data_IF_770685649298
#
_entry.id   IF_770685649298
#
_cell.length_a   1.000
_cell.length_b   1.000
_cell.length_c   1.000
_cell.angle_alpha   90.00
_cell.angle_beta   90.00
_cell.angle_gamma   90.00
#
_symmetry.space_group_name_H-M   'P 1'
#
loop_
_entity.id
_entity.type
_entity.pdbx_description
1 polymer ?
#
# COMPACT_ATOMS: atom_id res chain seq x y z
N UNK A 1 -16.86 14.51 -5.02
CA UNK A 1 -16.78 14.14 -4.09
C UNK A 1 -14.68 14.26 -3.86
N UNK A 2 -14.34 13.68 -4.64
CA UNK A 2 -13.10 13.53 -4.79
C UNK A 2 -12.34 15.03 -4.68
N UNK A 3 -12.16 15.88 -5.38
CA UNK A 3 -11.66 17.51 -5.94
C UNK A 3 -11.66 17.97 -4.84
N UNK A 4 -13.66 17.62 -3.78
CA UNK A 4 -13.30 18.10 -2.46
C UNK A 4 -12.14 17.59 -1.70
N UNK A 5 -11.98 16.06 -1.25
CA UNK A 5 -11.01 15.60 -0.57
C UNK A 5 -9.70 16.01 -1.11
N UNK A 6 -9.30 16.19 -2.13
CA UNK A 6 -8.24 16.72 -2.49
C UNK A 6 -7.88 18.29 -1.81
N UNK A 7 -8.60 19.29 -1.26
CA UNK A 7 -8.25 20.22 -0.35
C UNK A 7 -8.36 19.97 1.21
N UNK A 8 -8.41 18.84 1.08
CA UNK A 8 -8.74 18.35 2.86
C UNK A 8 -7.73 17.79 3.56
N UNK A 9 -7.32 18.11 4.43
CA UNK A 9 -6.55 17.63 5.39
C UNK A 9 -6.90 16.58 6.51
N UNK A 10 -6.43 16.72 8.06
CA UNK A 10 -6.56 15.84 9.09
C UNK A 10 -6.78 16.98 10.04
N UNK A 11 -7.99 17.90 10.23
CA UNK A 11 -7.66 19.07 11.02
C UNK A 11 -7.59 18.25 12.44
N UNK A 12 -8.03 17.38 12.56
CA UNK A 12 -8.01 16.46 14.19
C UNK A 12 -6.58 15.81 14.69
N UNK A 13 -5.60 15.73 13.13
CA UNK A 13 -4.42 15.45 13.51
C UNK A 13 -3.16 16.22 13.38
N UNK A 14 -3.59 17.78 12.63
CA UNK A 14 -3.39 18.51 12.30
C UNK A 14 -2.90 19.37 13.51
N UNK A 15 -3.94 19.66 14.36
CA UNK A 15 -3.97 21.15 15.41
C UNK A 15 -3.83 20.36 17.16
N UNK A 16 -3.62 19.03 17.19
CA UNK A 16 -3.58 18.47 18.58
C UNK A 16 -3.20 17.20 18.27
N UNK A 17 -3.65 16.15 19.56
CA UNK A 17 -3.01 14.97 19.96
C UNK A 17 -4.27 13.85 19.65
N UNK A 18 -3.83 12.87 18.28
CA UNK A 18 -4.71 12.02 17.54
C UNK A 18 -4.94 11.35 18.78
N UNK A 19 -6.72 11.08 18.97
CA UNK A 19 -7.06 10.33 19.86
C UNK A 19 -8.03 8.94 18.50
N UNK A 20 -7.32 8.04 19.03
CA UNK A 20 -8.23 6.91 17.88
C UNK A 20 -8.76 5.91 18.28
N UNK A 21 -10.28 5.71 18.22
CA UNK A 21 -10.63 4.47 18.36
C UNK A 21 -11.29 3.78 17.42
N UNK A 22 -12.10 2.71 17.73
CA UNK A 22 -13.04 1.98 16.69
C UNK A 22 -13.87 2.27 16.76
N UNK A 23 -14.67 2.59 15.55
CA UNK A 23 -16.11 3.33 14.97
C UNK A 23 -16.64 2.23 15.44
N UNK A 24 -17.99 2.77 15.65
CA UNK A 24 -19.08 1.84 16.50
C UNK A 24 -19.94 1.13 15.19
N UNK A 25 -19.47 0.96 14.14
CA UNK A 25 -20.09 0.03 13.26
C UNK A 25 -19.17 -0.84 12.63
N UNK A 26 -17.89 -0.76 13.51
CA UNK A 26 -16.91 -2.00 13.40
C UNK A 26 -17.41 -3.28 13.62
N UNK A 27 -17.57 -4.36 12.88
CA UNK A 27 -17.98 -5.89 13.22
C UNK A 27 -16.55 -6.42 13.56
N UNK A 28 -16.15 -6.66 14.58
CA UNK A 28 -14.72 -7.36 14.95
C UNK A 28 -15.32 -9.18 14.72
N UNK A 29 -16.37 -9.67 13.98
CA UNK A 29 -16.06 -11.07 13.31
C UNK A 29 -15.55 -11.12 12.22
N UNK A 30 -16.01 -9.52 11.40
CA UNK A 30 -15.55 -9.71 9.71
C UNK A 30 -14.02 -9.91 10.24
N UNK A 31 -13.91 -8.45 10.65
CA UNK A 31 -12.29 -8.45 11.08
C UNK A 31 -11.31 -9.60 11.63
N UNK A 32 -11.97 -10.59 12.23
CA UNK A 32 -11.09 -12.02 12.43
C UNK A 32 -11.18 -12.60 11.31
N UNK A 33 -12.19 -12.67 10.49
CA UNK A 33 -12.21 -13.12 9.07
C UNK A 33 -11.32 -12.69 8.48
N UNK A 34 -11.25 -11.35 7.63
CA UNK A 34 -10.31 -10.97 7.49
C UNK A 34 -8.70 -11.17 7.73
N UNK A 35 -8.56 -11.14 8.71
CA UNK A 35 -6.89 -11.53 9.52
C UNK A 35 -6.64 -13.22 9.56
N UNK A 36 -7.47 -13.74 9.69
CA UNK A 36 -7.47 -15.20 9.18
C UNK A 36 -7.20 -15.80 7.62
N UNK A 37 -8.21 -15.14 6.63
CA UNK A 37 -7.86 -15.02 5.26
C UNK A 37 -6.48 -14.31 5.06
N UNK A 38 -6.04 -13.19 5.83
CA UNK A 38 -4.71 -12.60 5.73
C UNK A 38 -3.38 -13.56 6.03
N UNK A 39 -3.71 -14.72 6.90
CA UNK A 39 -2.81 -15.38 7.36
C UNK A 39 -2.54 -16.73 6.56
N UNK A 40 -3.51 -16.99 6.25
CA UNK A 40 -4.00 -18.07 4.86
C UNK A 40 -2.94 -17.89 3.46
N UNK A 41 -3.32 -16.80 3.14
CA UNK A 41 -2.29 -15.82 2.07
C UNK A 41 -1.44 -15.11 2.04
N UNK A 42 -0.62 -14.86 3.21
CA UNK A 42 0.01 -13.95 3.63
C UNK A 42 1.03 -13.52 2.58
N UNK A 43 1.86 -14.69 1.84
CA UNK A 43 3.16 -14.63 0.75
C UNK A 43 2.70 -14.04 -0.14
N UNK A 44 1.10 -14.26 -0.82
CA UNK A 44 0.60 -14.15 -1.75
C UNK A 44 0.02 -12.46 -1.67
N UNK A 45 -0.59 -11.98 -0.77
CA UNK A 45 -1.05 -10.69 0.08
C UNK A 45 0.60 -9.64 0.06
N UNK A 46 1.34 -10.77 0.68
CA UNK A 46 2.40 -9.47 0.98
C UNK A 46 3.25 -8.87 -0.84
N UNK A 47 3.28 -10.24 -1.39
CA UNK A 47 3.59 -10.05 -2.84
C UNK A 47 2.97 -9.07 -3.70
N UNK A 48 1.42 -9.05 -3.33
CA UNK A 48 0.89 -7.66 -4.06
C UNK A 48 0.93 -7.06 -3.53
N UNK A 49 1.15 -6.24 -2.45
CA UNK A 49 1.19 -5.45 -1.26
C UNK A 49 2.74 -4.74 -1.84
N UNK A 50 3.95 -5.30 -2.19
CA UNK A 50 5.35 -5.45 -2.48
C UNK A 50 5.37 -5.07 -3.78
N UNK A 51 4.70 -5.89 -4.43
CA UNK A 51 5.39 -5.82 -6.04
C UNK A 51 4.15 -5.31 -6.94
N UNK A 52 3.28 -5.22 -6.06
CA UNK A 52 1.74 -4.77 -7.07
C UNK A 52 1.52 -2.79 -6.19
N UNK A 53 0.80 -2.53 -5.00
CA UNK A 53 0.36 -1.74 -4.41
C UNK A 53 1.20 -0.68 -4.29
N UNK A 54 2.70 -0.98 -4.13
CA UNK A 54 3.51 -0.12 -3.88
C UNK A 54 4.16 0.81 -4.92
N UNK A 55 4.50 -0.17 -5.90
CA UNK A 55 4.76 0.25 -7.30
C UNK A 55 3.17 0.88 -7.98
N UNK A 56 2.65 0.97 -7.72
CA UNK A 56 1.45 1.25 -8.29
C UNK A 56 1.27 2.57 -7.97
N UNK A 57 1.60 2.91 -6.43
CA UNK A 57 1.58 4.47 -5.69
C UNK A 57 2.68 5.31 -6.76
N UNK A 58 3.59 4.08 -6.96
CA UNK A 58 4.33 4.83 -7.84
C UNK A 58 4.68 5.86 -9.07
N UNK A 59 3.42 5.49 -9.59
CA UNK A 59 2.57 5.71 -11.03
C UNK A 59 1.52 6.95 -10.73
N UNK A 60 1.32 7.10 -9.71
CA UNK A 60 0.71 8.17 -8.86
C UNK A 60 1.64 9.47 -8.85
N UNK A 61 2.02 10.46 -9.63
CA UNK A 61 2.73 11.39 -9.73
C UNK A 61 2.88 12.31 -8.91
N UNK A 62 1.85 12.80 -8.14
CA UNK A 62 1.55 13.33 -7.08
C UNK A 62 2.17 12.92 -5.57
N UNK A 63 2.09 11.51 -5.38
CA UNK A 63 2.54 10.76 -4.29
C UNK A 63 3.92 10.28 -4.67
N UNK A 64 4.24 10.14 -6.18
CA UNK A 64 5.91 10.11 -5.61
C UNK A 64 6.67 11.29 -5.50
N UNK A 65 6.33 12.53 -5.91
CA UNK A 65 6.83 13.77 -5.91
C UNK A 65 7.07 13.77 -4.47
N UNK A 66 5.35 13.85 -3.81
CA UNK A 66 5.33 13.64 -2.30
C UNK A 66 6.66 12.92 -1.44
N UNK A 67 6.36 11.45 -2.08
CA UNK A 67 7.35 10.52 -1.73
C UNK A 67 8.70 11.26 -1.83
N UNK A 68 9.47 11.61 -3.04
CA UNK A 68 10.72 11.97 -3.53
C UNK A 68 10.84 13.06 -2.28
N UNK A 69 10.29 14.13 -1.84
CA UNK A 69 10.35 15.11 -1.13
C UNK A 69 10.14 15.09 0.20
N UNK A 70 9.89 14.18 1.13
CA UNK A 70 9.84 13.56 2.36
C UNK A 70 10.89 12.25 2.34
N UNK A 71 11.97 12.28 1.66
CA UNK A 71 13.15 11.28 1.80
C UNK A 71 12.84 10.02 1.56
N UNK A 72 11.53 9.49 0.53
CA UNK A 72 11.86 8.36 -0.07
C UNK A 72 12.54 8.00 -0.76
N UNK A 73 13.55 8.37 -1.32
CA UNK A 73 14.73 8.22 -2.12
C UNK A 73 16.05 7.66 -1.64
N UNK A 74 15.96 7.88 -0.47
CA UNK A 74 17.22 7.91 0.76
C UNK A 74 17.25 6.18 1.21
N UNK A 75 16.42 5.63 1.76
CA UNK A 75 15.39 4.54 2.83
C UNK A 75 14.28 4.14 2.37
N UNK A 76 14.16 3.33 0.92
CA UNK A 76 13.47 2.74 0.42
C UNK A 76 12.90 1.19 1.12
N UNK A 77 13.96 0.44 1.93
CA UNK A 77 13.85 -0.69 2.56
C UNK A 77 13.19 -0.11 3.71
N UNK A 78 13.87 0.74 4.99
CA UNK A 78 13.34 1.26 5.73
C UNK A 78 11.67 1.43 6.09
N UNK A 79 11.22 2.15 4.65
CA UNK A 79 9.82 2.69 4.12
C UNK A 79 8.81 1.42 4.33
N UNK A 80 9.43 0.25 3.63
CA UNK A 80 8.56 -1.05 3.41
C UNK A 80 8.65 -1.65 5.05
N UNK A 81 9.76 -1.66 5.73
CA UNK A 81 9.76 -2.05 6.78
C UNK A 81 8.28 -1.45 7.80
N UNK A 82 8.71 -0.13 7.77
CA UNK A 82 7.54 0.15 8.39
C UNK A 82 6.33 0.69 7.90
N UNK A 83 5.61 0.37 6.74
CA UNK A 83 4.41 -0.18 6.09
C UNK A 83 4.20 -1.81 6.28
N UNK A 84 5.28 -2.52 6.52
CA UNK A 84 4.74 -4.41 6.28
C UNK A 84 4.67 -4.27 7.93
N UNK A 85 5.34 -3.40 8.93
CA UNK A 85 5.16 -3.35 10.53
C UNK A 85 3.20 -3.39 10.59
N UNK A 86 2.91 -2.10 10.20
CA UNK A 86 1.92 -1.42 10.07
C UNK A 86 0.52 -2.30 9.62
N UNK A 87 0.66 -2.85 8.47
CA UNK A 87 0.13 -3.92 8.01
C UNK A 87 0.00 -4.91 8.76
N UNK A 88 0.98 -5.42 9.52
CA UNK A 88 0.75 -6.57 10.07
C UNK A 88 -0.22 -6.27 11.65
N UNK A 89 0.13 -5.09 12.19
CA UNK A 89 -1.09 -4.20 13.30
C UNK A 89 -1.98 -4.36 12.43
N UNK A 90 -2.35 -3.58 11.62
CA UNK A 90 -3.69 -3.63 11.03
C UNK A 90 -4.57 -4.74 10.80
N UNK A 91 -4.21 -5.61 10.43
CA UNK A 91 -4.63 -6.63 10.15
C UNK A 91 -4.51 -7.81 11.34
N UNK A 92 -5.65 -7.67 12.16
CA UNK A 92 -5.55 -8.44 13.24
C UNK A 92 -7.23 -8.42 13.85
N UNK A 93 -7.43 -9.91 14.11
CA UNK A 93 -8.84 -9.62 14.38
C UNK A 93 -9.30 -8.78 15.24
N UNK A 94 -8.77 -7.67 15.67
CA UNK A 94 -9.18 -6.83 16.84
C UNK A 94 -7.75 -5.47 16.11
N UNK A 95 -8.13 -4.91 14.99
CA UNK A 95 -7.32 -3.76 14.40
C UNK A 95 -6.19 -3.06 15.40
N UNK A 96 -4.78 -2.87 15.63
CA UNK A 96 -4.17 -1.70 16.48
C UNK A 96 -4.50 -0.83 16.70
N UNK A 97 -5.44 0.14 17.09
CA UNK A 97 -5.43 1.28 17.25
C UNK A 97 -3.90 2.23 17.84
N UNK A 98 -3.08 1.87 18.25
CA UNK A 98 -1.92 2.83 18.99
C UNK A 98 -1.21 2.38 17.46
N UNK A 99 -1.18 1.50 16.75
CA UNK A 99 -0.37 1.94 15.29
C UNK A 99 -0.95 2.15 14.33
N UNK A 100 -1.97 2.52 14.30
CA UNK A 100 -2.90 3.34 13.26
C UNK A 100 -3.18 4.63 14.17
N UNK A 101 -2.66 5.06 14.84
CA UNK A 101 -2.99 6.21 15.87
C UNK A 101 -1.60 6.84 15.30
N UNK A 102 -0.42 5.98 15.45
CA UNK A 102 1.26 6.40 15.61
C UNK A 102 1.48 6.81 13.31
N UNK A 103 0.49 5.80 12.58
CA UNK A 103 0.53 6.58 11.17
C UNK A 103 0.15 7.49 11.25
N UNK A 104 -1.07 7.56 11.78
CA UNK A 104 -1.92 9.30 11.48
C UNK A 104 -1.13 10.06 11.67
N UNK A 105 -0.53 10.35 12.87
CA UNK A 105 0.57 11.19 13.25
C UNK A 105 1.43 11.45 12.43
N UNK A 106 1.76 10.54 12.13
CA UNK A 106 3.15 10.49 11.55
C UNK A 106 2.81 11.22 9.92
N UNK A 107 1.38 11.12 9.46
CA UNK A 107 0.94 11.40 8.33
C UNK A 107 0.59 13.03 8.44
N UNK A 108 0.03 13.37 9.65
CA UNK A 108 0.03 14.95 9.95
C UNK A 108 1.60 15.37 9.90
N UNK A 109 2.41 14.82 10.82
CA UNK A 109 3.78 15.31 11.01
C UNK A 109 4.58 15.31 9.54
N UNK A 110 4.19 14.83 8.82
CA UNK A 110 4.89 14.29 7.30
C UNK A 110 3.82 16.22 6.07
N UNK A 111 2.88 15.82 6.39
CA UNK A 111 2.11 17.11 5.67
C UNK A 111 2.58 18.45 6.46
N UNK A 112 2.55 18.50 7.88
CA UNK A 112 2.99 20.18 8.26
C UNK A 112 4.53 20.27 7.66
N UNK A 113 5.49 19.03 7.54
CA UNK A 113 6.73 19.21 7.49
C UNK A 113 7.08 19.82 5.64
N UNK A 114 6.53 19.19 4.80
CA UNK A 114 5.74 19.43 3.57
C UNK A 114 5.37 20.60 3.29
N UNK A 115 4.64 21.44 3.65
CA UNK A 115 3.92 22.10 3.90
C UNK A 115 4.89 23.73 4.17
N UNK A 116 5.93 23.59 5.36
CA UNK A 116 7.03 24.30 5.54
C UNK A 116 8.06 24.30 5.04
N UNK A 117 8.13 23.59 4.09
CA UNK A 117 9.70 23.08 3.20
C UNK A 117 9.42 24.41 1.72
N UNK A 118 8.61 25.13 1.91
CA UNK A 118 8.28 25.72 0.43
C UNK A 118 8.19 25.14 -0.71
N UNK A 119 8.34 23.96 -0.76
CA UNK A 119 8.22 23.20 -2.55
C UNK A 119 7.19 22.47 -2.29
N UNK A 120 5.91 22.64 -1.73
CA UNK A 120 4.55 22.09 -2.71
C UNK A 120 3.79 23.70 -3.07
N UNK A 121 3.10 23.69 -3.55
CA UNK A 121 2.17 24.29 -4.27
C UNK A 121 0.71 23.88 -3.85
N UNK A 122 0.14 24.38 -3.02
CA UNK A 122 -1.15 24.05 -2.42
C UNK A 122 -2.66 24.79 -3.40
N UNK A 123 -1.77 25.48 -4.20
CA UNK A 123 -2.81 25.91 -5.06
C UNK A 123 -3.12 25.02 -6.06
N UNK A 124 -1.94 24.30 -6.89
CA UNK A 124 -1.71 23.47 -8.08
C UNK A 124 -1.82 22.18 -7.65
N UNK A 125 -1.23 21.79 -6.34
CA UNK A 125 -1.09 20.12 -5.93
C UNK A 125 -2.19 19.75 -4.92
N UNK A 126 -3.18 20.74 -4.42
CA UNK A 126 -3.87 20.31 -3.44
C UNK A 126 -2.65 20.20 -2.29
N UNK A 127 -4.19 20.17 -0.75
CA UNK A 127 -3.06 19.51 0.46
C UNK A 127 -1.90 18.45 0.49
N UNK A 128 -0.76 18.46 0.90
CA UNK A 128 0.13 16.96 0.78
C UNK A 128 -0.66 16.18 1.64
N UNK A 129 -0.82 14.52 1.14
CA UNK A 129 -1.60 13.53 2.19
C UNK A 129 -2.98 14.01 2.82
N UNK A 130 -3.63 14.84 1.16
CA UNK A 130 -5.02 14.68 1.94
C UNK A 130 -5.82 13.82 2.00
N UNK A 131 -7.03 14.02 2.21
CA UNK A 131 -8.27 12.69 2.11
C UNK A 131 -8.45 11.68 0.82
N UNK A 132 -8.28 12.41 -0.09
CA UNK A 132 -8.17 11.72 -1.08
C UNK A 132 -6.67 11.26 -1.19
N UNK A 133 -5.78 11.60 -1.22
CA UNK A 133 -4.59 10.65 -1.10
C UNK A 133 -4.83 9.33 -0.14
N UNK A 134 -5.29 9.63 1.12
CA UNK A 134 -5.50 8.60 2.10
C UNK A 134 -6.69 7.86 1.26
N UNK A 135 -7.45 8.10 1.34
CA UNK A 135 -8.59 6.91 0.47
C UNK A 135 -8.05 6.30 -0.70
N UNK A 136 -7.35 6.70 -1.03
CA UNK A 136 -6.28 6.15 -2.26
C UNK A 136 -5.39 5.38 -1.98
N UNK A 137 -4.73 5.06 -1.11
CA UNK A 137 -3.72 4.65 -0.41
C UNK A 137 -4.67 3.64 0.60
N UNK A 138 -5.77 3.65 1.02
CA UNK A 138 -6.73 2.55 1.75
C UNK A 138 -7.09 1.91 0.20
N UNK A 139 -7.63 2.41 -0.74
CA UNK A 139 -7.70 1.38 -2.02
C UNK A 139 -7.05 0.71 -2.15
N UNK A 140 -5.71 0.99 -2.81
CA UNK A 140 -4.22 0.38 -3.00
C UNK A 140 -3.74 -0.88 -1.56
N UNK A 141 -4.53 -0.91 -0.28
CA UNK A 141 -4.01 -1.74 0.59
C UNK A 141 -5.21 -3.06 0.77
N UNK A 142 -6.39 -2.46 0.03
CA UNK A 142 -7.88 -3.19 0.54
C UNK A 142 -8.22 -4.35 -1.08
N UNK A 143 -8.53 -3.38 -2.03
CA UNK A 143 -9.46 -3.99 -3.06
C UNK A 143 -8.53 -4.03 -4.32
N UNK A 144 -7.75 -3.23 -4.31
CA UNK A 144 -6.42 -3.99 -5.33
C UNK A 144 -5.72 -4.67 -4.89
N UNK A 145 -5.58 -4.91 -3.66
CA UNK A 145 -4.73 -6.24 -3.39
C UNK A 145 -5.87 -7.44 -3.65
N UNK A 146 -6.95 -7.21 -3.65
CA UNK A 146 -8.13 -8.68 -3.73
C UNK A 146 -7.90 -8.88 -5.70
N UNK A 147 -8.04 -7.44 -5.76
CA UNK A 147 -7.88 -7.66 -7.46
C UNK A 147 -6.63 -8.57 -8.32
N UNK A 148 -5.56 -8.13 -7.79
CA UNK A 148 -4.35 -8.73 -8.04
C UNK A 148 -4.57 -9.97 -7.50
N UNK A 149 -4.63 -11.02 -6.83
CA UNK A 149 -4.56 -11.59 -6.17
C UNK A 149 -4.70 -13.35 -7.26
N UNK A 150 -5.47 -13.00 -8.19
CA UNK A 150 -5.95 -13.84 -8.59
C UNK A 150 -4.83 -14.13 -10.23
N UNK A 151 -3.87 -12.94 -10.25
CA UNK A 151 -2.98 -13.34 -11.04
C UNK A 151 -1.58 -14.13 -10.71
N UNK A 152 -1.96 -13.93 -8.88
CA UNK A 152 -1.28 -15.57 -8.14
C UNK A 152 -1.74 -16.49 -7.82
N UNK A 153 -3.03 -17.31 -8.24
CA UNK A 153 -3.66 -18.21 -8.41
C UNK A 153 -4.59 -18.28 -7.13
N UNK A 154 -4.35 -17.29 -6.10
CA UNK A 154 -5.69 -17.02 -5.03
C UNK A 154 -6.79 -16.41 -5.63
N UNK A 155 -7.90 -16.87 -5.18
CA UNK A 155 -9.00 -16.65 -6.06
C UNK A 155 -9.89 -16.28 -4.87
N UNK A 156 -10.00 -15.20 -3.93
CA UNK A 156 -11.09 -14.81 -2.37
C UNK A 156 -12.53 -15.57 -3.38
N UNK A 157 -13.60 -15.43 -2.12
CA UNK A 157 -14.78 -16.08 -1.82
C UNK A 157 -15.02 -14.17 -1.30
N UNK A 158 -15.93 -14.24 -1.90
CA UNK A 158 -17.33 -13.67 -2.11
C UNK A 158 -17.02 -12.47 -0.49
N UNK A 159 -17.14 -13.44 0.37
CA UNK A 159 -16.98 -13.36 1.79
C UNK A 159 -15.54 -12.98 2.31
N UNK A 160 -14.92 -13.54 1.80
CA UNK A 160 -13.24 -12.83 1.97
C UNK A 160 -13.08 -11.57 1.24
N UNK A 161 -13.42 -11.28 0.21
CA UNK A 161 -13.69 -9.71 -0.14
C UNK A 161 -13.86 -8.80 0.43
N UNK A 162 -15.68 -9.02 0.79
CA UNK A 162 -16.10 -8.16 1.60
C UNK A 162 -15.70 -7.84 3.16
N UNK A 163 -15.00 -8.73 3.67
CA UNK A 163 -14.50 -8.92 5.16
C UNK A 163 -13.18 -8.42 5.57
N UNK A 164 -12.33 -8.51 4.23
CA UNK A 164 -10.89 -7.87 4.06
C UNK A 164 -11.39 -6.33 3.55
N UNK A 165 -12.34 -5.44 2.88
CA UNK A 165 -12.08 -4.65 2.58
C UNK A 165 -13.00 -3.80 4.10
N UNK A 166 -13.95 -4.70 4.68
CA UNK A 166 -14.20 -4.22 6.07
C UNK A 166 -13.24 -4.08 6.80
N UNK A 167 -12.53 -4.74 7.02
CA UNK A 167 -11.50 -4.03 7.98
C UNK A 167 -10.53 -3.36 7.78
N UNK A 168 -10.00 -2.80 6.49
CA UNK A 168 -9.86 -1.32 5.75
C UNK A 168 -10.08 -0.76 5.92
N UNK A 169 -11.64 -0.28 6.10
CA UNK A 169 -12.86 0.65 6.13
C UNK A 169 -12.40 0.98 7.66
N UNK A 170 -12.46 0.05 8.60
CA UNK A 170 -12.37 0.14 9.92
C UNK A 170 -10.77 0.90 10.35
N UNK A 171 -9.42 0.53 9.20
CA UNK A 171 -8.79 0.99 9.67
C UNK A 171 -8.61 2.57 8.58
N UNK A 172 -9.24 2.36 7.73
CA UNK A 172 -9.23 3.96 7.19
C UNK A 172 -10.31 4.87 8.03
N UNK A 173 -11.28 4.54 9.10
CA UNK A 173 -12.03 5.43 9.63
C UNK A 173 -10.96 6.03 10.72
N UNK A 174 -10.72 5.04 11.65
CA UNK A 174 -9.27 5.24 12.36
C UNK A 174 -8.11 6.45 11.86
N UNK A 175 -7.99 6.31 10.64
CA UNK A 175 -7.01 7.14 10.48
C UNK A 175 -7.29 8.34 9.92
N UNK A 176 -8.77 8.47 10.13
CA UNK A 176 -9.03 9.69 9.83
C UNK A 176 -9.84 10.10 8.63
N UNK A 177 -10.23 9.37 7.77
CA UNK A 177 -11.43 9.26 6.63
C UNK A 177 -12.81 9.19 7.47
N UNK A 178 -13.51 10.58 6.54
CA UNK A 178 -14.76 10.56 7.11
C UNK A 178 -15.49 9.41 6.66
N UNK A 179 -16.62 8.73 7.18
CA UNK A 179 -17.00 7.32 7.34
C UNK A 179 -18.15 7.31 5.83
N UNK A 180 -18.65 8.78 5.40
CA UNK A 180 -18.98 8.82 4.13
C UNK A 180 -18.39 8.68 3.29
N UNK A 181 -17.05 8.62 3.19
CA UNK A 181 -16.44 8.25 1.73
C UNK A 181 -15.91 6.86 1.77
N UNK A 182 -15.70 6.07 3.00
CA UNK A 182 -15.64 5.17 2.64
C UNK A 182 -16.29 4.28 1.99
N UNK A 183 -16.67 2.89 1.04
CA UNK A 183 -17.31 2.19 -0.02
C UNK A 183 -17.58 1.48 0.91
N UNK A 184 -18.98 1.10 0.74
CA UNK A 184 -20.16 0.31 1.52
C UNK A 184 -20.13 -1.44 1.20
N UNK A 185 -19.41 -1.59 -0.21
CA UNK A 185 -19.20 -2.88 -0.52
C UNK A 185 -17.77 -3.34 -1.82
N UNK A 186 -17.68 -4.16 -1.66
CA UNK A 186 -16.20 -4.32 -2.66
C UNK A 186 -16.83 -4.06 -3.75
N UNK A 187 -17.83 -3.99 -4.62
CA UNK A 187 -18.36 -3.76 -5.81
C UNK A 187 -17.87 -2.15 -5.75
N UNK A 188 -18.43 -1.09 -4.88
CA UNK A 188 -17.66 0.08 -5.39
C UNK A 188 -16.66 0.37 -4.51
N UNK A 189 -15.98 -0.15 -4.05
CA UNK A 189 -14.26 -0.13 -3.64
C UNK A 189 -13.87 -0.33 -5.02
N UNK A 190 -14.37 -1.27 -6.06
CA UNK A 190 -13.45 -1.81 -6.71
C UNK A 190 -13.70 -0.29 -8.28
N UNK A 191 -14.81 0.11 -8.39
CA UNK A 191 -15.24 0.88 -9.15
C UNK A 191 -14.42 2.11 -8.80
N UNK A 192 -14.55 2.68 -7.06
CA UNK A 192 -13.26 3.64 -6.68
C UNK A 192 -11.82 3.42 -6.74
N UNK A 193 -11.38 2.47 -6.95
CA UNK A 193 -9.60 1.73 -7.50
C UNK A 193 -10.59 2.17 -8.79
N UNK A 194 -11.16 1.76 -9.80
CA UNK A 194 -10.51 1.70 -11.26
C UNK A 194 -10.67 3.67 -11.90
N UNK A 195 -11.39 4.51 -11.01
CA UNK A 195 -11.60 6.03 -11.32
C UNK A 195 -10.36 6.57 -10.42
N UNK A 196 -9.81 5.93 -9.30
CA UNK A 196 -8.62 6.45 -9.14
C UNK A 196 -7.59 6.32 -10.13
N UNK A 197 -7.47 5.01 -10.55
CA UNK A 197 -6.45 4.70 -11.65
C UNK A 197 -6.45 5.25 -12.79
N UNK A 198 -7.73 5.74 -12.87
CA UNK A 198 -7.60 6.66 -14.31
C UNK A 198 -7.76 7.87 -14.54
N UNK A 199 -7.42 8.34 -12.85
CA UNK A 199 -7.81 9.97 -13.09
C UNK A 199 -6.35 9.93 -12.63
N UNK A 200 -5.68 9.29 -11.94
CA UNK A 200 -3.96 9.67 -11.39
C UNK A 200 -3.10 8.91 -11.85
N UNK A 201 -3.10 8.06 -12.66
CA UNK A 201 -1.97 7.28 -12.99
C UNK A 201 -1.22 8.00 -14.07
N UNK A 202 -0.25 8.47 -13.92
CA UNK A 202 0.75 8.84 -14.96
C UNK A 202 2.05 8.63 -14.78
N UNK A 203 2.84 8.68 -16.02
CA UNK A 203 4.63 8.66 -15.67
C UNK A 203 4.97 9.92 -15.27
N UNK A 204 6.01 9.55 -14.31
CA UNK A 204 6.97 10.66 -13.37
C UNK A 204 8.12 10.22 -13.51
N UNK A 205 9.74 11.23 -13.81
CA UNK A 205 10.48 10.77 -13.53
C UNK A 205 10.89 10.06 -12.13
N UNK A 206 10.29 11.02 -10.82
CA UNK A 206 10.18 10.36 -9.61
C UNK A 206 9.76 8.66 -9.38
N UNK A 207 8.71 9.17 -9.63
CA UNK A 207 7.71 7.63 -10.01
C UNK A 207 8.61 6.33 -10.63
N UNK A 208 9.64 6.54 -11.44
CA UNK A 208 10.46 5.57 -12.46
C UNK A 208 11.66 5.87 -11.23
N UNK A 209 12.51 7.00 -10.74
CA UNK A 209 13.88 6.85 -9.86
C UNK A 209 13.06 6.11 -8.80
N UNK A 210 11.92 6.14 -8.04
CA UNK A 210 11.72 5.43 -6.84
C UNK A 210 11.22 3.76 -6.90
N UNK A 211 10.28 3.13 -8.27
CA UNK A 211 10.29 2.23 -9.05
C UNK A 211 11.71 1.77 -8.83
N UNK A 212 12.77 2.13 -9.57
CA UNK A 212 14.17 1.34 -9.97
C UNK A 212 14.43 1.08 -8.61
N UNK A 213 14.86 2.11 -7.34
CA UNK A 213 15.38 2.07 -6.63
C UNK A 213 14.92 1.05 -6.06
N UNK A 214 13.70 0.79 -5.95
CA UNK A 214 12.82 -0.57 -4.87
C UNK A 214 13.03 -1.62 -5.27
N UNK A 215 13.22 -2.07 -6.79
CA UNK A 215 13.47 -3.03 -7.37
C UNK A 215 15.00 -3.52 -7.19
N UNK A 216 15.65 -2.59 -7.71
CA UNK A 216 17.46 -2.66 -7.08
C UNK A 216 17.46 -3.28 -5.22
N UNK A 217 16.51 -2.61 -4.38
CA UNK A 217 16.40 -3.26 -3.20
C UNK A 217 16.14 -4.80 -2.85
N UNK A 218 15.07 -4.66 -3.60
CA UNK A 218 14.77 -6.38 -3.33
C UNK A 218 15.70 -7.18 -4.37
N UNK A 219 15.94 -6.90 -5.28
CA UNK A 219 17.31 -7.97 -5.97
C UNK A 219 18.39 -8.12 -5.45
N UNK A 220 18.86 -7.19 -4.65
CA UNK A 220 20.11 -7.24 -4.19
C UNK A 220 19.48 -7.62 -2.62
N UNK A 221 18.68 -7.99 -1.72
CA UNK A 221 18.35 -8.45 -0.71
C UNK A 221 18.12 -10.00 -1.04
N UNK A 222 17.22 -10.58 -1.80
CA UNK A 222 17.48 -11.60 -2.42
C UNK A 222 18.19 -12.76 -3.18
N UNK A 223 18.69 -13.22 -2.38
CA UNK A 223 19.76 -14.62 -3.19
C UNK A 223 19.81 -14.84 -4.66
N UNK A 224 20.59 -14.88 -5.64
CA UNK A 224 20.67 -15.31 -6.95
C UNK A 224 19.40 -15.02 -7.99
N UNK A 225 18.74 -16.91 -7.97
CA UNK A 225 17.39 -16.52 -8.61
C UNK A 225 15.92 -16.02 -7.95
N UNK A 226 15.97 -16.26 -6.67
CA UNK A 226 15.41 -15.43 -5.84
C UNK A 226 15.10 -13.75 -6.65
N UNK A 227 16.18 -13.47 -6.16
CA UNK A 227 16.65 -11.69 -6.77
C UNK A 227 16.13 -11.58 -8.31
N UNK A 228 16.59 -12.58 -9.12
CA UNK A 228 16.40 -12.14 -10.63
C UNK A 228 14.86 -12.57 -10.74
N UNK A 229 14.11 -13.30 -10.34
CA UNK A 229 12.53 -13.23 -10.21
C UNK A 229 11.87 -12.19 -9.96
N UNK A 230 12.73 -10.58 -9.50
CA UNK A 230 11.97 -9.68 -8.92
C UNK A 230 10.81 -8.98 -10.06
N UNK A 231 12.03 -8.77 -11.28
CA UNK A 231 11.91 -7.99 -12.34
C UNK A 231 10.38 -8.63 -13.32
N UNK A 232 10.13 -10.09 -13.54
CA UNK A 232 9.28 -11.10 -14.07
C UNK A 232 8.25 -10.77 -13.37
N UNK A 233 8.11 -10.95 -11.59
CA UNK A 233 7.22 -10.71 -10.60
C UNK A 233 6.51 -9.53 -10.68
N UNK A 234 6.99 -8.87 -10.83
CA UNK A 234 6.78 -7.06 -11.00
C UNK A 234 5.43 -6.71 -11.98
N UNK A 235 6.33 -7.69 -13.73
CA UNK A 235 5.79 -7.66 -14.97
C UNK A 235 4.63 -8.23 -14.40
N UNK A 236 4.60 -9.24 -14.23
CA UNK A 236 3.15 -10.53 -13.79
C UNK A 236 2.26 -10.43 -13.18
N UNK A 237 2.58 -9.27 -11.82
CA UNK A 237 1.76 -8.84 -11.11
C UNK A 237 1.01 -7.42 -11.58
N UNK A 238 1.66 -6.55 -12.03
CA UNK A 238 1.21 -5.18 -12.41
C UNK A 238 0.20 -5.55 -13.91
N UNK A 239 -0.66 -4.37 -14.30
CA UNK A 239 -1.06 -4.48 -15.04
C UNK A 239 -0.33 -3.48 -16.38
N UNK A 240 -0.25 -3.83 -17.63
CA UNK A 240 0.65 -2.97 -18.74
C UNK A 240 0.92 -1.62 -18.19
N UNK A 241 -0.35 -0.70 -18.41
CA UNK A 241 -0.06 0.50 -17.85
C UNK A 241 0.45 1.24 -16.92
N UNK A 242 0.33 0.18 -15.82
CA UNK A 242 1.43 0.90 -14.53
C UNK A 242 2.78 0.44 -14.55
N UNK A 243 3.05 -0.50 -15.57
CA UNK A 243 4.89 -0.99 -15.72
C UNK A 243 5.37 0.52 -16.86
N UNK A 244 4.55 0.78 -17.79
CA UNK A 244 4.98 1.76 -18.52
C UNK A 244 5.00 3.11 -17.33
N UNK A 245 3.98 3.41 -16.95
CA UNK A 245 4.49 4.40 -16.39
C UNK A 245 5.42 4.97 -15.50
N UNK A 246 5.94 3.74 -14.35
CA UNK A 246 6.90 3.35 -13.63
C UNK A 246 7.92 3.11 -15.14
N UNK A 247 8.08 2.74 -15.99
CA UNK A 247 9.15 2.90 -16.83
C UNK A 247 10.06 1.11 -16.70
N UNK A 248 9.01 0.56 -16.33
CA UNK A 248 9.57 -0.99 -16.16
C UNK A 248 9.07 -1.30 -18.14
N UNK A 249 10.07 -1.67 -18.58
CA UNK A 249 10.20 -1.81 -19.86
C UNK A 249 9.24 -3.75 -19.74
N UNK A 250 8.50 -3.48 -21.23
CA UNK A 250 8.02 -4.99 -21.34
C UNK A 250 9.11 -5.87 -21.86
N UNK A 251 8.95 -7.36 -21.50
CA UNK A 251 9.95 -8.73 -21.46
C UNK A 251 10.30 -8.70 -22.95
N UNK A 252 12.01 -8.16 -23.54
CA UNK A 252 12.02 -8.50 -24.95
C UNK A 252 12.17 -9.89 -25.27
N UNK A 253 12.16 -10.86 -24.80
CA UNK A 253 11.91 -12.00 -25.02
C UNK A 253 10.79 -12.67 -24.26
N UNK A 254 10.12 -14.01 -24.71
CA UNK A 254 9.16 -14.68 -24.29
C UNK A 254 10.15 -15.11 -23.29
N UNK A 255 10.25 -14.46 -21.65
CA UNK A 255 10.50 -14.78 -20.45
C UNK A 255 9.57 -16.21 -20.09
N UNK A 256 10.29 -17.57 -19.66
CA UNK A 256 9.33 -18.22 -18.85
C UNK A 256 8.35 -17.50 -17.83
N UNK A 257 7.44 -17.89 -18.22
CA UNK A 257 6.54 -17.08 -18.11
C UNK A 257 6.29 -17.19 -15.83
N UNK A 258 6.27 -15.77 -15.52
CA UNK A 258 6.08 -16.55 -13.38
C UNK A 258 4.98 -17.14 -13.57
N UNK A 259 5.33 -18.39 -12.66
CA UNK A 259 4.46 -19.54 -11.98
C UNK A 259 3.23 -18.69 -11.23
N UNK A 260 1.85 -18.54 -12.28
CA UNK A 260 0.61 -18.24 -11.39
C UNK A 260 0.47 -18.78 -10.55
N UNK A 261 1.47 -19.44 -9.81
CA UNK A 261 1.14 -20.33 -8.10
C UNK A 261 2.58 -20.24 -7.36
N UNK A 262 2.85 -19.46 -6.65
CA UNK A 262 3.79 -20.12 -6.13
C UNK A 262 3.46 -21.08 -4.87
N UNK A 263 4.04 -22.25 -4.99
CA UNK A 263 3.84 -23.35 -3.73
C UNK A 263 4.79 -23.62 -3.35
N UNK A 264 5.41 -22.91 -2.05
CA UNK A 264 6.98 -23.07 -1.70
C UNK A 264 6.41 -24.25 -0.68
N UNK A 265 6.41 -25.48 -0.83
CA UNK A 265 5.99 -26.72 -0.22
C UNK A 265 5.88 -26.43 1.39
N UNK A 266 5.21 -25.62 2.15
CA UNK A 266 5.53 -25.15 3.60
C UNK A 266 6.69 -24.73 4.18
N UNK A 267 7.36 -24.15 3.02
CA UNK A 267 8.06 -22.74 2.94
C UNK A 267 7.81 -21.67 3.22
N UNK A 268 6.53 -21.32 2.79
CA UNK A 268 5.73 -19.63 2.75
C UNK A 268 6.13 -19.11 3.89
N UNK A 269 5.74 -19.99 4.93
CA UNK A 269 5.56 -18.83 6.35
C UNK A 269 7.30 -18.79 6.29
N UNK A 270 8.09 -19.38 6.49
CA UNK A 270 9.57 -19.50 6.48
C UNK A 270 9.94 -18.43 6.11
N UNK A 271 9.54 -18.19 4.88
CA UNK A 271 10.11 -16.87 3.50
C UNK A 271 9.44 -15.84 4.28
N UNK A 272 8.27 -15.83 4.40
CA UNK A 272 7.70 -14.92 4.62
C UNK A 272 8.23 -14.26 6.05
N UNK A 273 8.80 -14.87 6.86
CA UNK A 273 8.89 -14.63 8.12
C UNK A 273 10.60 -14.49 8.04
N UNK A 274 11.27 -14.91 7.62
CA UNK A 274 12.63 -14.20 6.73
C UNK A 274 12.61 -12.95 6.14
N UNK A 275 11.74 -12.98 5.56
CA UNK A 275 11.68 -11.49 4.50
C UNK A 275 11.02 -10.34 5.50
N UNK A 276 10.57 -10.46 6.63
CA UNK A 276 9.75 -9.68 7.89
C UNK A 276 11.03 -9.53 8.74
N UNK A 277 11.91 -10.06 9.11
CA UNK A 277 13.61 -10.73 9.86
C UNK A 277 14.12 -9.62 8.98
N UNK A 278 14.63 -9.62 7.84
CA UNK A 278 14.96 -8.99 7.06
C UNK A 278 14.97 -7.71 6.79
N UNK A 279 13.62 -7.72 6.73
CA UNK A 279 13.44 -6.24 7.03
C UNK A 279 12.76 -5.65 8.22
N UNK A 280 13.30 -6.41 9.28
CA UNK A 280 13.65 -5.78 11.04
C UNK A 280 14.96 -5.03 10.68
N UNK A 281 14.87 -3.90 11.32
CA UNK A 281 16.00 -2.82 11.46
C UNK A 281 16.78 -3.55 12.64
N UNK A 282 18.35 -4.32 12.43
CA UNK A 282 19.07 -4.36 13.46
C UNK A 282 19.39 -3.46 14.21
N UNK A 283 19.13 -2.28 13.49
CA UNK A 283 19.63 -0.85 14.14
C UNK A 283 18.69 0.26 14.58
N UNK A 284 17.45 -0.28 14.99
CA UNK A 284 16.87 0.67 15.64
C UNK A 284 16.94 1.11 17.39
N UNK A 285 17.87 0.31 17.67
CA UNK A 285 18.42 0.40 19.06
C UNK A 285 19.84 1.37 19.49
N UNK A 286 20.43 2.09 18.86
CA UNK A 286 21.02 2.73 18.73
C UNK A 286 21.31 4.36 18.44
#
# INVERSE_FOLDING_TARGET
MLDSLRHQGDPAADDGPVTVALPPWANLDRTTHAANFFADNRLHIGMTLSLGSLITCYAIPRGARLLAASGGLDAPLQRVHATAAFVLAAVQPRPDVTAVAQVRHTHARVRRAVLHSGHWNTETDGVPLCQEDLLGALMLFSAYVLHLLPRLGVHPTERDTEDYLHLWCVVGSMLGLPDEVLPEDFAEATRLCELMQERHIAPSDEGKALTRTLIGSYQNMLPGVLGAAILPAVRHVLPPRVTECVGIAPARWAAPGFPARIRLRGLEHALFDWFLRELSPQDLAA
#
